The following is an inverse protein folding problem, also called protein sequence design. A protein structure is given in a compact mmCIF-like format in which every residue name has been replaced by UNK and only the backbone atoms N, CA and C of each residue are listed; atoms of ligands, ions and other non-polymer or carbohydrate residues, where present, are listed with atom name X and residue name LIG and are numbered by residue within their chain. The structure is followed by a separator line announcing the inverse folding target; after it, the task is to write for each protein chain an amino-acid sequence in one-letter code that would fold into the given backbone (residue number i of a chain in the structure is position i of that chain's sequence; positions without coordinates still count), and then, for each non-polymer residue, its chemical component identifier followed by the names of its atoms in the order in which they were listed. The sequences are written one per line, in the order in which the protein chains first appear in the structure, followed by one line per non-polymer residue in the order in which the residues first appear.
data_IF_829293175331
#
_entry.id   IF_829293175331
#
_cell.length_a   1.000
_cell.length_b   1.000
_cell.length_c   1.000
_cell.angle_alpha   90.00
_cell.angle_beta   90.00
_cell.angle_gamma   90.00
#
_symmetry.space_group_name_H-M   'P 1'
#
loop_
_entity.id
_entity.type
_entity.pdbx_description
1 polymer ?
#
# COMPACT_ATOMS: atom_id res chain seq x y z
N UNK A 1 41.06 24.16 -30.98
CA UNK A 1 41.99 23.83 -29.54
C UNK A 1 40.86 23.99 -28.41
N UNK A 2 40.32 23.11 -28.22
CA UNK A 2 39.20 22.66 -26.88
C UNK A 2 38.87 24.16 -26.02
N UNK A 3 37.47 24.11 -26.00
CA UNK A 3 36.52 24.99 -25.13
C UNK A 3 35.96 23.99 -23.78
N UNK A 4 35.87 24.85 -23.37
CA UNK A 4 35.47 24.55 -21.96
C UNK A 4 34.86 25.16 -21.15
N UNK A 5 33.18 25.63 -21.33
CA UNK A 5 32.66 25.93 -20.52
C UNK A 5 32.13 25.88 -19.15
N UNK A 6 31.98 27.14 -17.99
CA UNK A 6 31.61 26.52 -16.92
C UNK A 6 30.46 25.94 -16.76
N UNK A 7 30.50 24.42 -15.29
CA UNK A 7 29.44 24.09 -14.61
C UNK A 7 29.04 24.79 -13.05
N UNK A 8 27.53 25.29 -13.58
CA UNK A 8 27.03 25.98 -12.61
C UNK A 8 25.66 24.49 -12.36
N UNK A 9 26.14 24.46 -10.54
CA UNK A 9 24.58 24.27 -10.06
C UNK A 9 23.38 23.76 -10.36
N UNK A 10 23.13 22.69 -10.29
CA UNK A 10 21.40 21.66 -9.98
C UNK A 10 21.52 20.61 -11.08
N UNK A 11 21.67 19.22 -10.82
CA UNK A 11 21.48 18.44 -11.57
C UNK A 11 21.24 16.88 -10.60
N UNK A 12 20.57 17.15 -9.72
CA UNK A 12 20.21 15.90 -8.62
C UNK A 12 18.79 15.24 -8.85
N UNK A 13 18.40 14.47 -10.11
CA UNK A 13 17.58 14.02 -10.55
C UNK A 13 17.21 12.91 -11.01
N UNK A 14 16.58 11.73 -10.45
CA UNK A 14 15.91 10.62 -10.57
C UNK A 14 16.58 9.73 -11.49
N UNK A 15 16.48 8.12 -10.19
CA UNK A 15 17.17 7.25 -10.68
C UNK A 15 15.71 6.70 -11.21
N UNK A 16 16.06 6.48 -12.94
CA UNK A 16 15.03 5.87 -13.70
C UNK A 16 14.86 4.65 -14.00
N UNK A 17 14.20 3.76 -13.41
CA UNK A 17 14.01 2.02 -13.96
C UNK A 17 13.39 2.36 -14.67
N UNK A 18 14.14 2.22 -16.43
CA UNK A 18 13.58 1.62 -17.07
C UNK A 18 13.59 -0.04 -17.48
N UNK A 19 12.15 0.13 -17.86
CA UNK A 19 11.67 -1.30 -17.58
C UNK A 19 11.08 -1.57 -18.66
N UNK A 20 11.79 -2.10 -19.43
CA UNK A 20 11.23 -2.82 -21.16
C UNK A 20 10.37 -3.65 -21.09
N UNK A 21 8.95 -3.45 -21.32
CA UNK A 21 7.87 -4.35 -21.49
C UNK A 21 7.57 -5.06 -23.29
N UNK A 22 7.89 -5.81 -23.64
CA UNK A 22 7.35 -6.70 -24.75
C UNK A 22 6.03 -6.83 -24.29
N UNK A 23 5.53 -6.01 -25.44
CA UNK A 23 4.08 -6.00 -25.66
C UNK A 23 3.42 -7.59 -25.58
N UNK A 24 3.02 -8.87 -25.17
CA UNK A 24 2.34 -9.85 -24.98
C UNK A 24 0.99 -9.50 -25.57
N UNK A 25 -0.03 -10.12 -26.21
CA UNK A 25 -1.30 -10.06 -26.59
C UNK A 25 -1.99 -9.74 -25.27
N UNK A 26 -3.09 -8.53 -25.16
CA UNK A 26 -3.98 -7.75 -24.56
C UNK A 26 -4.70 -8.79 -24.17
N UNK A 27 -4.94 -9.52 -23.51
CA UNK A 27 -5.77 -10.32 -22.71
C UNK A 27 -7.05 -8.72 -22.01
N UNK A 28 -8.36 -9.70 -22.27
CA UNK A 28 -8.86 -8.21 -21.47
C UNK A 28 -8.91 -8.41 -19.28
N UNK A 29 -8.27 -7.60 -19.66
CA UNK A 29 -7.76 -6.85 -17.94
C UNK A 29 -9.17 -6.98 -17.79
N UNK A 30 -9.56 -7.65 -16.46
CA UNK A 30 -10.67 -7.20 -15.62
C UNK A 30 -10.30 -6.27 -14.91
N UNK A 31 -10.79 -5.13 -14.28
CA UNK A 31 -10.56 -3.90 -13.37
C UNK A 31 -9.99 -4.56 -11.78
N UNK A 32 -9.16 -3.91 -11.67
CA UNK A 32 -8.35 -4.32 -9.99
C UNK A 32 -8.54 -2.97 -9.41
N UNK A 33 -8.95 -3.00 -7.95
CA UNK A 33 -8.95 -2.08 -7.09
C UNK A 33 -7.78 -2.81 -5.92
N UNK A 34 -6.82 -2.04 -5.70
CA UNK A 34 -5.98 -2.08 -4.84
C UNK A 34 -6.35 -1.44 -3.48
N UNK A 35 -6.42 -1.78 -2.41
CA UNK A 35 -6.68 -0.64 -1.14
C UNK A 35 -5.85 -1.39 -0.17
N UNK A 36 -5.17 -0.58 0.67
CA UNK A 36 -4.64 -0.60 1.79
C UNK A 36 -4.95 0.30 3.13
N UNK A 37 -4.79 -0.18 4.16
CA UNK A 37 -5.30 0.41 5.34
C UNK A 37 -4.93 1.62 5.82
N UNK A 38 -3.78 1.94 4.86
CA UNK A 38 -2.71 3.33 5.55
C UNK A 38 -3.12 4.52 4.25
N UNK A 39 -3.93 3.81 3.72
CA UNK A 39 -4.56 4.58 2.64
C UNK A 39 -4.44 4.99 1.36
N UNK A 40 -3.43 3.78 0.87
CA UNK A 40 -3.09 3.88 -0.20
C UNK A 40 -3.76 2.95 -1.30
N UNK A 41 -3.92 3.45 -2.56
CA UNK A 41 -4.89 2.77 -3.26
C UNK A 41 -4.42 2.80 -4.93
N UNK A 42 -4.78 1.96 -5.43
CA UNK A 42 -4.85 1.74 -6.74
C UNK A 42 -5.92 1.24 -7.75
N UNK A 43 -6.17 2.10 -8.84
CA UNK A 43 -7.77 1.46 -9.63
C UNK A 43 -6.90 1.23 -11.18
N UNK A 44 -6.73 -0.01 -11.64
CA UNK A 44 -5.75 -0.72 -12.82
C UNK A 44 -7.05 -0.97 -13.53
N UNK A 45 -7.28 -0.85 -14.83
CA UNK A 45 -7.80 -0.64 -16.40
C UNK A 45 -7.36 -0.87 -16.94
N UNK A 46 -7.87 -1.70 -18.15
CA UNK A 46 -7.18 -1.84 -19.43
C UNK A 46 -6.90 -0.15 -20.20
N UNK A 47 -7.16 0.96 -19.71
CA UNK A 47 -7.17 2.36 -20.15
C UNK A 47 -5.28 2.66 -19.06
N UNK A 48 -4.73 2.09 -18.13
CA UNK A 48 -4.19 2.33 -17.42
C UNK A 48 -4.94 2.25 -15.56
N UNK A 49 -3.74 3.02 -14.80
CA UNK A 49 -3.53 2.79 -13.59
C UNK A 49 -3.98 4.45 -13.08
N UNK A 50 -4.80 4.54 -11.94
CA UNK A 50 -5.10 5.46 -11.59
C UNK A 50 -5.44 5.64 -9.95
N UNK A 51 -4.99 6.12 -8.66
CA UNK A 51 -5.17 6.46 -7.26
C UNK A 51 -6.31 6.82 -7.05
N UNK A 52 -7.48 6.11 -5.95
CA UNK A 52 -8.25 6.25 -5.47
C UNK A 52 -8.61 7.69 -4.85
N UNK A 53 -9.91 8.57 -4.62
CA UNK A 53 -9.56 9.93 -3.80
C UNK A 53 -10.27 9.32 -2.51
N UNK A 54 -9.41 9.34 -1.61
CA UNK A 54 -9.26 8.86 -0.30
C UNK A 54 -9.45 9.87 1.11
N UNK A 55 -10.16 9.73 2.04
CA UNK A 55 -10.66 10.70 2.97
C UNK A 55 -10.82 9.81 4.03
N UNK A 56 -10.91 10.34 5.46
CA UNK A 56 -11.25 9.99 6.96
C UNK A 56 -12.77 10.60 7.20
N UNK A 57 -13.77 10.20 7.11
CA UNK A 57 -15.38 10.62 7.30
C UNK A 57 -16.23 9.98 7.95
N UNK A 58 -16.82 9.98 8.35
CA UNK A 58 -17.95 9.37 8.98
C UNK A 58 -18.84 8.21 7.91
N UNK A 59 -18.77 7.24 8.59
CA UNK A 59 -19.56 6.25 7.56
C UNK A 59 -20.95 6.29 7.85
N UNK A 60 -21.71 6.52 6.55
CA UNK A 60 -23.62 6.49 6.77
C UNK A 60 -24.30 5.02 7.02
N UNK A 61 -23.21 4.29 6.84
CA UNK A 61 -23.43 2.56 7.05
C UNK A 61 -23.97 2.40 8.55
N UNK A 62 -24.60 1.18 8.46
CA UNK A 62 -25.19 1.05 9.84
C UNK A 62 -23.66 0.59 10.60
N UNK A 63 -24.38 1.05 12.05
CA UNK A 63 -23.28 1.27 13.00
C UNK A 63 -21.86 1.96 12.74
N UNK A 64 -21.42 3.03 11.74
CA UNK A 64 -20.20 3.51 10.95
C UNK A 64 -19.70 4.76 12.47
N UNK A 65 -18.44 4.45 12.42
CA UNK A 65 -17.71 5.36 13.00
C UNK A 65 -17.30 6.72 12.50
N UNK A 66 -17.08 7.91 13.12
CA UNK A 66 -16.62 9.27 12.89
C UNK A 66 -15.68 9.19 11.73
N UNK A 67 -14.17 8.61 11.58
CA UNK A 67 -13.02 8.47 11.14
C UNK A 67 -12.53 7.92 10.25
N UNK A 68 -13.48 6.95 9.57
CA UNK A 68 -13.32 5.62 8.48
C UNK A 68 -12.58 5.91 7.88
N UNK A 69 -11.37 5.04 7.23
CA UNK A 69 -10.91 5.29 6.34
C UNK A 69 -11.70 4.99 5.03
N UNK A 70 -12.09 6.23 3.88
CA UNK A 70 -13.00 5.63 2.81
C UNK A 70 -12.68 5.84 1.61
N UNK A 71 -12.51 5.30 0.63
CA UNK A 71 -12.09 5.47 -0.59
C UNK A 71 -13.35 5.36 -1.55
N UNK A 72 -13.38 6.86 -2.97
CA UNK A 72 -14.25 6.91 -3.49
C UNK A 72 -13.70 6.11 -4.49
N UNK A 73 -14.71 4.97 -4.99
CA UNK A 73 -14.87 4.41 -6.31
C UNK A 73 -15.39 5.17 -7.15
N UNK A 74 -15.06 4.93 -8.92
CA UNK A 74 -15.62 5.57 -9.84
C UNK A 74 -16.59 4.53 -10.40
N UNK A 75 -17.22 3.57 -9.67
CA UNK A 75 -19.00 3.27 -9.74
C UNK A 75 -19.30 2.67 -8.69
N UNK A 76 -20.48 2.62 -8.66
CA UNK A 76 -21.55 1.97 -7.34
C UNK A 76 -21.46 0.61 -7.33
N UNK A 77 -20.91 0.06 -6.19
CA UNK A 77 -20.73 -1.19 -5.98
C UNK A 77 -22.12 -1.91 -5.20
N UNK A 78 -22.25 -3.12 -5.38
CA UNK A 78 -23.23 -3.69 -4.58
C UNK A 78 -22.90 -3.33 -2.72
N UNK A 79 -23.93 -2.67 -2.31
CA UNK A 79 -23.58 -2.61 -0.91
C UNK A 79 -23.46 -3.89 0.56
N UNK A 80 -22.59 -4.16 1.18
CA UNK A 80 -22.42 -4.71 2.03
C UNK A 80 -20.86 -4.75 3.09
N UNK A 81 -20.54 -6.31 3.85
CA UNK A 81 -19.55 -6.00 3.95
C UNK A 81 -18.89 -7.52 3.91
N UNK A 82 -17.42 -7.08 3.46
CA UNK A 82 -16.34 -8.11 3.64
C UNK A 82 -15.79 -8.10 4.79
N UNK A 83 -15.79 -9.24 5.45
CA UNK A 83 -15.17 -9.33 6.52
C UNK A 83 -13.92 -10.86 6.26
N UNK A 84 -12.52 -9.32 6.84
CA UNK A 84 -11.49 -10.70 7.07
C UNK A 84 -11.19 -11.14 8.12
N UNK A 85 -10.44 -12.39 8.28
CA UNK A 85 -10.47 -13.04 9.45
C UNK A 85 -9.02 -13.47 9.24
N UNK A 86 -8.48 -13.75 10.12
CA UNK A 86 -7.27 -14.04 10.60
C UNK A 86 -6.91 -15.61 11.00
N UNK A 87 -6.06 -16.53 11.17
CA UNK A 87 -5.55 -17.12 11.64
C UNK A 87 -6.44 -18.60 12.22
N UNK A 88 -6.34 -19.79 13.01
CA UNK A 88 -6.80 -20.84 13.60
C UNK A 88 -8.46 -20.38 14.43
N UNK A 89 -8.38 -19.20 14.57
CA UNK A 89 -10.03 -18.79 15.60
C UNK A 89 -10.73 -18.00 14.46
N UNK A 90 -10.62 -17.76 13.30
CA UNK A 90 -11.53 -16.91 12.73
C UNK A 90 -11.79 -15.37 13.08
N UNK A 91 -10.75 -15.00 14.06
CA UNK A 91 -10.82 -13.88 14.64
C UNK A 91 -10.72 -12.62 13.71
N UNK A 92 -11.26 -11.72 13.92
CA UNK A 92 -12.29 -10.89 12.53
C UNK A 92 -10.72 -9.42 13.09
N UNK A 93 -9.81 -9.74 11.55
CA UNK A 93 -9.07 -9.15 11.63
C UNK A 93 -9.14 -7.29 10.82
N UNK A 94 -10.45 -7.67 9.60
CA UNK A 94 -10.51 -6.49 8.70
C UNK A 94 -11.78 -6.20 8.82
N UNK A 95 -12.44 -5.57 8.43
CA UNK A 95 -13.95 -5.23 7.47
C UNK A 95 -13.99 -4.42 6.74
N UNK A 96 -14.24 -4.54 5.20
CA UNK A 96 -14.21 -3.65 4.11
C UNK A 96 -15.97 -3.36 4.10
N UNK A 97 -16.11 -2.36 4.08
CA UNK A 97 -17.57 -1.83 3.82
C UNK A 97 -17.78 -1.18 2.35
N UNK A 98 -19.35 -1.60 1.72
CA UNK A 98 -19.55 -1.04 0.95
C UNK A 98 -21.38 -0.16 0.64
N UNK A 99 -20.95 0.79 0.75
CA UNK A 99 -22.20 1.34 0.89
C UNK A 99 -23.41 1.56 -0.57
N UNK A 100 -22.58 1.36 -1.38
CA UNK A 100 -23.78 1.20 -2.67
C UNK A 100 -23.76 3.00 -3.19
N UNK A 101 -23.04 3.58 -2.39
CA UNK A 101 -23.31 6.00 -3.01
C UNK A 101 -21.94 5.69 -3.78
N UNK A 102 -20.93 5.18 -4.05
CA UNK A 102 -19.15 4.93 -4.83
C UNK A 102 -18.07 4.70 -3.41
N UNK A 103 -19.01 4.58 -2.57
CA UNK A 103 -17.86 4.44 -0.75
C UNK A 103 -17.37 2.80 -0.44
N UNK A 104 -16.34 3.25 -0.47
CA UNK A 104 -15.79 1.78 0.12
C UNK A 104 -15.12 2.13 1.26
N UNK A 105 -14.69 1.68 2.35
CA UNK A 105 -14.78 1.73 4.01
C UNK A 105 -13.70 0.80 4.60
N UNK A 106 -12.36 1.08 5.13
CA UNK A 106 -11.80 0.00 5.65
C UNK A 106 -11.70 0.34 7.17
N UNK A 107 -11.95 -0.51 8.09
CA UNK A 107 -11.39 -1.06 9.33
C UNK A 107 -10.72 -1.77 9.48
N UNK A 108 -10.01 -1.74 10.20
CA UNK A 108 -8.80 -2.59 10.69
C UNK A 108 -8.90 -2.61 12.66
N UNK A 109 -8.75 -4.35 12.96
CA UNK A 109 -8.76 -4.27 14.79
C UNK A 109 -7.41 -3.59 14.99
N UNK A 110 -7.12 -2.83 16.16
CA UNK A 110 -5.55 -2.61 16.53
C UNK A 110 -4.74 -3.54 16.69
N UNK A 111 -3.91 -3.67 16.36
CA UNK A 111 -3.14 -4.42 16.50
C UNK A 111 -1.39 -3.52 17.66
N UNK A 112 -1.15 -3.70 19.19
CA UNK A 112 -0.54 -3.27 19.99
C UNK A 112 0.65 -3.33 19.44
N UNK A 113 1.16 -4.45 18.49
CA UNK A 113 2.56 -5.07 18.11
C UNK A 113 3.15 -4.23 16.64
N UNK A 114 1.87 -3.35 16.36
CA UNK A 114 2.08 -2.56 15.32
C UNK A 114 3.44 -1.07 15.02
N UNK A 115 3.89 -1.04 14.73
CA UNK A 115 4.91 -0.18 14.93
C UNK A 115 4.48 1.22 14.15
N UNK A 116 2.85 1.58 13.91
CA UNK A 116 2.85 2.84 13.87
C UNK A 116 1.15 2.32 13.06
N UNK A 117 0.12 2.86 14.20
CA UNK A 117 -1.62 2.74 13.92
C UNK A 117 -1.88 3.36 12.32
N UNK A 118 -2.32 2.30 11.89
CA UNK A 118 -2.90 3.30 10.29
C UNK A 118 -4.29 3.76 10.57
N UNK A 119 -4.57 4.29 9.39
CA UNK A 119 -5.46 4.94 9.02
C UNK A 119 -6.81 3.98 9.33
N UNK A 120 -6.81 2.58 8.92
CA UNK A 120 -7.67 1.88 9.49
C UNK A 120 -8.17 1.46 11.21
N UNK A 121 -7.56 1.76 11.48
CA UNK A 121 -7.45 1.19 12.76
C UNK A 121 -8.07 2.31 13.86
N UNK A 122 -9.02 1.58 14.14
CA UNK A 122 -10.09 2.90 14.79
C UNK A 122 -11.59 1.55 15.36
N UNK A 123 -10.88 -0.12 14.84
CA UNK A 123 -12.14 -1.00 15.29
C UNK A 123 -12.96 -0.75 14.53
N UNK A 124 -14.07 -1.95 14.65
CA UNK A 124 -15.02 -2.12 13.87
C UNK A 124 -16.68 -1.10 14.14
N UNK A 125 -17.33 -1.22 13.22
CA UNK A 125 -18.95 -0.96 13.24
C UNK A 125 -19.55 -1.51 14.01
N UNK A 126 -20.41 -0.67 15.44
CA UNK A 126 -21.37 -1.28 16.09
C UNK A 126 -22.19 -2.31 15.28
N UNK A 127 -22.63 -2.33 14.33
CA UNK A 127 -23.38 -3.38 13.16
C UNK A 127 -22.92 -3.52 12.12
N UNK A 128 -23.21 -4.75 11.33
CA UNK A 128 -22.95 -5.22 10.02
C UNK A 128 -24.24 -4.70 9.16
N UNK A 129 -23.79 -4.33 7.64
CA UNK A 129 -25.06 -4.82 6.76
C UNK A 129 -25.78 -6.57 6.76
N UNK A 130 -26.53 -6.76 6.35
CA UNK A 130 -27.33 -7.88 6.37
C UNK A 130 -26.25 -8.74 5.06
N UNK A 131 -26.33 -8.40 4.22
CA UNK A 131 -25.23 -8.70 2.53
C UNK A 131 -24.01 -8.89 3.71
N UNK A 132 -23.52 -10.03 4.04
CA UNK A 132 -21.96 -10.00 4.11
C UNK A 132 -21.60 -11.18 3.85
N UNK A 133 -19.99 -11.36 3.16
CA UNK A 133 -19.10 -12.37 2.84
C UNK A 133 -17.67 -12.42 3.82
N UNK A 134 -17.44 -13.45 4.56
CA UNK A 134 -16.22 -13.36 5.40
C UNK A 134 -15.28 -14.71 4.53
N UNK A 135 -14.13 -14.01 4.46
CA UNK A 135 -13.10 -14.49 4.03
C UNK A 135 -11.34 -14.53 4.73
N UNK A 136 -10.91 -15.50 4.32
CA UNK A 136 -9.77 -15.90 5.23
C UNK A 136 -8.61 -15.01 4.92
N UNK A 137 -7.95 -14.30 5.42
CA UNK A 137 -6.64 -13.66 5.22
C UNK A 137 -5.30 -14.83 4.55
N UNK A 138 -4.90 -14.34 3.49
CA UNK A 138 -3.57 -15.54 2.93
C UNK A 138 -2.19 -14.21 3.44
N UNK A 139 -1.80 -14.86 4.39
CA UNK A 139 -0.09 -14.14 4.71
C UNK A 139 0.72 -14.76 5.76
N UNK A 140 1.39 -14.31 6.08
CA UNK A 140 1.95 -14.30 7.57
C UNK A 140 1.81 -13.18 8.46
N UNK A 141 1.82 -12.83 9.57
CA UNK A 141 1.35 -11.91 10.50
C UNK A 141 2.03 -10.18 9.92
N UNK A 142 2.96 -10.40 9.35
CA UNK A 142 3.49 -9.38 8.96
C UNK A 142 3.83 -8.99 7.34
N UNK A 143 2.27 -9.64 6.50
CA UNK A 143 2.05 -9.57 5.37
C UNK A 143 0.77 -10.42 4.90
N UNK A 144 -0.15 -9.46 5.51
CA UNK A 144 -1.38 -10.05 5.37
C UNK A 144 -2.14 -9.21 4.77
N UNK A 145 -3.27 -9.74 3.93
CA UNK A 145 -3.95 -9.27 2.54
C UNK A 145 -4.87 -10.67 2.23
N UNK A 146 -5.84 -10.17 1.08
CA UNK A 146 -6.99 -11.20 0.53
C UNK A 146 -7.67 -10.60 -0.79
N UNK A 147 -7.32 -11.06 -2.01
CA UNK A 147 -7.70 -11.26 -3.22
C UNK A 147 -9.46 -11.98 -2.51
N UNK A 148 -10.45 -10.32 -3.42
CA UNK A 148 -11.68 -11.05 -3.35
C UNK A 148 -12.20 -10.48 -4.45
N UNK A 149 -13.00 -11.40 -4.83
CA UNK A 149 -13.58 -11.60 -6.14
C UNK A 149 -15.31 -11.50 -5.98
N UNK A 150 -16.18 -10.28 -6.08
CA UNK A 150 -17.75 -10.41 -5.32
C UNK A 150 -18.68 -11.04 -6.98
N UNK A 151 -19.33 -11.85 -6.80
CA UNK A 151 -20.37 -12.71 -7.17
C UNK A 151 -21.86 -11.34 -7.19
N UNK A 152 -22.69 -11.81 -8.22
CA UNK A 152 -23.80 -11.54 -8.49
C UNK A 152 -24.36 -11.22 -6.70
N UNK A 153 -24.69 -10.13 -6.76
CA UNK A 153 -25.00 -9.63 -5.33
C UNK A 153 -24.63 -9.69 -3.99
N UNK A 154 -23.44 -10.18 -4.07
CA UNK A 154 -22.43 -9.67 -3.05
C UNK A 154 -21.71 -8.53 -2.78
N UNK A 155 -21.32 -8.15 -1.68
CA UNK A 155 -20.68 -6.72 -1.59
C UNK A 155 -19.75 -6.48 -2.07
N UNK A 156 -19.57 -5.34 -3.04
CA UNK A 156 -18.46 -5.21 -3.64
C UNK A 156 -18.91 -5.26 -5.27
N UNK A 157 -20.09 -6.12 -5.41
CA UNK A 157 -20.07 -6.27 -7.09
C UNK A 157 -21.06 -5.10 -8.04
N UNK A 158 -20.27 -5.21 -9.05
CA UNK A 158 -20.48 -4.66 -9.83
C UNK A 158 -20.51 -5.17 -11.53
N UNK A 159 -21.47 -4.46 -12.64
CA UNK A 159 -21.53 -5.49 -13.89
C UNK A 159 -19.87 -4.97 -14.40
N UNK A 160 -19.02 -4.53 -14.07
CA UNK A 160 -17.59 -4.77 -14.65
C UNK A 160 -16.65 -5.46 -14.13
N UNK A 161 -17.19 -6.31 -13.16
CA UNK A 161 -16.48 -7.57 -12.12
C UNK A 161 -15.00 -7.62 -11.50
N UNK A 162 -15.07 -6.28 -10.95
CA UNK A 162 -13.79 -6.08 -10.22
C UNK A 162 -13.48 -7.01 -9.12
N UNK A 163 -11.85 -6.96 -9.38
CA UNK A 163 -11.29 -8.19 -7.87
C UNK A 163 -10.24 -7.01 -6.93
N UNK A 164 -10.62 -6.79 -5.59
CA UNK A 164 -10.45 -6.10 -4.79
C UNK A 164 -9.05 -6.62 -4.21
N UNK A 165 -8.01 -6.19 -3.98
CA UNK A 165 -6.60 -6.65 -3.46
C UNK A 165 -7.11 -6.24 -2.37
N UNK A 166 -7.17 -6.65 -0.90
CA UNK A 166 -7.21 -5.74 0.15
C UNK A 166 -6.03 -6.09 0.83
N UNK A 167 -5.23 -5.23 1.25
CA UNK A 167 -3.70 -4.68 1.59
C UNK A 167 -4.14 -4.61 3.53
N UNK A 168 -3.75 -5.46 4.14
CA UNK A 168 -4.25 -5.08 5.61
C UNK A 168 -2.49 -4.76 6.47
N UNK A 169 -1.61 -5.12 5.68
CA UNK A 169 -0.30 -4.38 6.29
C UNK A 169 0.80 -4.16 5.02
N UNK A 170 1.88 -3.30 5.07
CA UNK A 170 2.97 -3.13 4.21
C UNK A 170 4.12 -3.91 4.88
N UNK A 171 4.62 -4.75 4.61
CA UNK A 171 6.00 -5.38 4.77
C UNK A 171 6.81 -4.45 5.14
N UNK A 172 7.17 -4.03 6.49
CA UNK A 172 8.26 -3.27 6.87
C UNK A 172 9.57 -4.05 5.74
N UNK A 173 10.16 -3.29 5.86
CA UNK A 173 12.33 -3.23 5.46
C UNK A 173 12.81 -3.73 6.49
N UNK A 174 12.79 -5.28 5.71
CA UNK A 174 13.25 -6.17 7.20
C UNK A 174 14.66 -5.11 7.82
N UNK A 175 14.16 -5.11 9.35
CA UNK A 175 15.36 -3.75 10.01
C UNK A 175 17.02 -4.62 9.50
N UNK A 176 17.11 -5.79 9.35
CA UNK A 176 18.28 -6.46 8.72
C UNK A 176 18.91 -6.32 7.44
N UNK A 177 18.17 -5.64 6.53
CA UNK A 177 18.49 -5.03 5.45
C UNK A 177 18.78 -3.67 5.47
N UNK A 178 17.99 -3.04 6.63
CA UNK A 178 18.24 -1.19 6.46
C UNK A 178 19.72 -1.23 7.36
N UNK A 179 19.96 -2.60 9.05
CA UNK A 179 21.08 -2.75 9.26
C UNK A 179 22.40 -3.00 8.52
N UNK A 180 21.96 -3.61 7.49
CA UNK A 180 23.43 -3.94 6.38
C UNK A 180 23.50 -2.91 5.61
N UNK A 181 23.01 -2.07 5.30
CA UNK A 181 23.02 -0.66 4.50
C UNK A 181 23.45 0.54 5.79
N UNK A 182 23.93 0.11 6.88
CA UNK A 182 23.97 1.11 7.38
C UNK A 182 25.58 0.69 8.02
N UNK A 183 25.67 -0.69 8.47
CA UNK A 183 26.87 -1.37 8.09
C UNK A 183 27.89 -1.28 7.24
N UNK A 184 27.40 -1.03 6.02
CA UNK A 184 28.31 -1.45 4.77
C UNK A 184 28.66 0.45 4.51
N UNK A 185 27.90 1.13 4.84
CA UNK A 185 27.94 2.79 4.12
C UNK A 185 28.83 3.31 5.32
N UNK A 186 28.57 2.76 6.67
CA UNK A 186 29.73 3.29 7.55
C UNK A 186 30.90 2.75 7.10
N UNK A 187 31.57 1.82 6.83
CA UNK A 187 32.57 1.33 6.34
C UNK A 187 33.45 2.08 5.40
N UNK A 188 32.55 2.49 4.74
CA UNK A 188 33.26 2.97 3.29
C UNK A 188 33.64 4.73 3.82
N UNK A 189 32.28 5.63 4.53
CA UNK A 189 33.02 6.72 4.92
C UNK A 189 34.31 6.95 5.63
N UNK A 190 34.82 5.82 6.71
CA UNK A 190 35.78 5.94 7.40
C UNK A 190 37.04 5.59 6.77
N UNK A 191 36.90 4.51 5.27
CA UNK A 191 38.38 4.32 4.47
C UNK A 191 38.20 5.53 3.92
N UNK A 192 37.53 6.55 3.11
CA UNK A 192 37.68 7.33 2.59
C UNK A 192 38.34 8.40 3.08
N UNK A 193 37.96 8.41 4.86
CA UNK A 193 39.12 9.24 5.74
C UNK A 193 40.17 9.28 5.92
N UNK A 194 40.72 7.52 5.87
CA UNK A 194 42.31 7.25 6.40
C UNK A 194 43.12 8.00 5.23
N UNK A 195 42.58 7.93 3.77
CA UNK A 195 43.30 8.01 3.07
C UNK A 195 43.73 9.44 2.35
N UNK A 196 43.50 10.20 3.52
CA UNK A 196 43.88 11.98 3.90
C UNK A 196 45.18 12.23 4.22
N UNK A 197 45.58 11.05 5.28
CA UNK A 197 45.91 10.87 6.29
C UNK A 197 47.37 10.82 6.13
N UNK A 198 48.41 10.56 5.09
CA UNK A 198 49.62 10.04 4.86
C UNK A 198 50.33 10.73 3.58
N UNK A 199 49.96 12.39 3.23
CA UNK A 199 50.93 12.95 2.76
C UNK A 199 51.63 13.85 3.36
N UNK A 200 52.53 14.00 4.18
CA UNK A 200 53.03 15.09 4.43
C UNK A 200 54.25 14.45 5.27
N UNK A 201 55.81 14.21 3.87
CA UNK A 201 56.94 14.02 4.56
C UNK A 201 57.54 15.50 3.33
N UNK A 202 58.11 16.34 3.91
CA UNK A 202 58.51 17.71 2.93
C UNK A 202 60.52 17.25 3.46
N UNK A 203 60.90 17.23 2.85
CA UNK A 203 62.80 17.03 2.66
C UNK A 203 62.97 18.34 2.77
N UNK A 204 63.58 19.17 3.59
CA UNK A 204 64.27 20.35 4.04
C UNK A 204 65.57 20.14 3.45
N UNK A 205 65.56 21.54 2.31
CA UNK A 205 66.82 21.45 1.69
C UNK A 205 67.17 23.17 2.76
#
# INVERSE_FOLDING_TARGET
MVEGTGMNLRVLQALSVLLTMTGGPVLAQLPEVSIAENGASAYETTSGETTLPVSRKRDPGPGGLARALTFTLPYNAYFGDVILTEGTGNRRSDLIRFNGDNTLIFYSDFDVTDPSDAFADIGFPTNNWANKVTIAEVGTESFNGALYQPKPNQPGFNALKPTYLIISDIPEPSTLSLLVLAVFGSGIALRLRGYNGSRLQVPSG
#
